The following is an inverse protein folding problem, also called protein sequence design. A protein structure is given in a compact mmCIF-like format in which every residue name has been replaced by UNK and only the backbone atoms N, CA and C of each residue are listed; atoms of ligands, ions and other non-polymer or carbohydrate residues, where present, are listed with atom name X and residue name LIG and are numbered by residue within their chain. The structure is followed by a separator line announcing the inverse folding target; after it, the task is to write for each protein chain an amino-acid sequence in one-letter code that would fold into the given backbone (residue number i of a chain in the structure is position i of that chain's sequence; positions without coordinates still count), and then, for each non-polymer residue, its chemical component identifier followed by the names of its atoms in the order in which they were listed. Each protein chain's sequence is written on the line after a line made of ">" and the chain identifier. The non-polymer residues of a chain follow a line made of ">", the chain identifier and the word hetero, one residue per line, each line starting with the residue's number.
data_IF_962711566149
#
_entry.id   IF_962711566149
#
_cell.length_a   1.000
_cell.length_b   1.000
_cell.length_c   1.000
_cell.angle_alpha   90.00
_cell.angle_beta   90.00
_cell.angle_gamma   90.00
#
_symmetry.space_group_name_H-M   'P 1'
#
loop_
_entity.id
_entity.type
_entity.pdbx_description
1 polymer ?
#
# COMPACT_ATOMS: atom_id res chain seq x y z
N UNK A 1 -17.45 54.76 -4.95
CA UNK A 1 -17.20 53.84 -6.24
C UNK A 1 -17.03 52.50 -5.29
N UNK A 2 -18.17 51.66 -5.23
CA UNK A 2 -17.93 50.43 -4.25
C UNK A 2 -17.06 49.34 -5.22
N UNK A 3 -15.99 49.00 -5.11
CA UNK A 3 -15.66 47.89 -5.41
C UNK A 3 -15.81 46.61 -5.33
N UNK A 4 -16.78 46.17 -6.16
CA UNK A 4 -17.44 44.75 -5.81
C UNK A 4 -15.90 43.76 -6.51
N UNK A 5 -15.99 43.13 -5.44
CA UNK A 5 -14.58 42.32 -5.42
C UNK A 5 -15.49 40.90 -5.74
N UNK A 6 -15.62 41.08 -7.26
CA UNK A 6 -16.34 39.47 -7.85
C UNK A 6 -15.25 38.15 -7.35
N UNK A 7 -15.72 36.86 -6.77
CA UNK A 7 -14.87 35.98 -6.23
C UNK A 7 -14.18 35.27 -7.95
N UNK A 8 -12.74 35.02 -7.29
CA UNK A 8 -12.39 34.39 -8.96
C UNK A 8 -13.36 33.27 -9.57
N UNK A 9 -13.42 33.04 -10.37
CA UNK A 9 -13.95 31.66 -11.49
C UNK A 9 -13.04 30.75 -10.68
N UNK A 10 -14.40 29.68 -10.34
CA UNK A 10 -13.73 28.42 -10.25
C UNK A 10 -12.94 27.83 -10.88
N UNK A 11 -11.66 27.19 -10.51
CA UNK A 11 -10.70 26.44 -11.75
C UNK A 11 -10.88 25.13 -12.17
N UNK A 12 -11.41 25.32 -13.11
CA UNK A 12 -11.69 23.69 -13.74
C UNK A 12 -10.58 22.64 -13.22
N UNK A 13 -11.42 21.76 -12.97
CA UNK A 13 -10.54 20.49 -12.43
C UNK A 13 -9.09 19.82 -13.62
N UNK A 14 -9.18 20.10 -14.55
CA UNK A 14 -8.33 20.02 -15.68
C UNK A 14 -7.48 21.00 -15.53
N UNK A 15 -7.56 22.22 -15.40
CA UNK A 15 -6.89 23.26 -15.26
C UNK A 15 -6.09 23.15 -13.90
N UNK A 16 -6.52 22.82 -12.79
CA UNK A 16 -5.56 22.21 -11.74
C UNK A 16 -4.38 21.45 -11.77
N UNK A 17 -5.11 20.34 -12.32
CA UNK A 17 -4.58 19.01 -13.05
C UNK A 17 -3.41 19.02 -13.46
N UNK A 18 -3.24 20.26 -14.63
CA UNK A 18 -1.95 20.93 -15.77
C UNK A 18 -1.54 21.81 -14.74
N UNK A 19 -1.91 22.68 -13.70
CA UNK A 19 -1.21 23.57 -13.23
C UNK A 19 -0.46 22.92 -12.06
N UNK A 20 -1.19 21.44 -11.45
CA UNK A 20 0.20 21.01 -10.32
C UNK A 20 1.01 19.81 -10.98
N UNK A 21 0.91 19.37 -11.95
CA UNK A 21 1.83 18.38 -12.68
C UNK A 21 2.63 19.20 -13.75
N UNK A 22 2.17 19.85 -14.43
CA UNK A 22 2.66 20.03 -15.36
C UNK A 22 2.92 21.81 -16.07
N UNK A 23 3.07 22.60 -14.86
CA UNK A 23 3.54 23.79 -14.94
C UNK A 23 5.10 23.86 -15.62
N UNK A 24 5.82 23.39 -15.52
CA UNK A 24 7.45 23.62 -15.96
C UNK A 24 7.71 22.56 -16.76
N UNK A 25 8.14 22.17 -17.77
CA UNK A 25 9.20 21.35 -18.49
C UNK A 25 9.71 19.99 -17.72
N UNK A 26 10.33 20.41 -16.17
CA UNK A 26 11.12 19.70 -15.64
C UNK A 26 9.89 19.18 -14.95
N UNK A 27 8.53 19.79 -14.27
CA UNK A 27 7.73 19.10 -13.60
C UNK A 27 7.01 17.98 -14.52
N UNK A 28 6.56 18.55 -15.45
CA UNK A 28 5.75 17.75 -16.91
C UNK A 28 7.29 16.16 -17.06
N UNK A 29 8.43 16.79 -17.24
CA UNK A 29 8.84 15.58 -17.01
C UNK A 29 8.99 14.37 -16.47
N UNK A 30 9.31 14.93 -14.95
CA UNK A 30 8.85 14.20 -13.90
C UNK A 30 7.86 13.34 -13.73
N UNK A 31 6.89 14.34 -13.61
CA UNK A 31 5.42 13.31 -13.49
C UNK A 31 5.37 12.42 -14.67
N UNK A 32 5.41 12.41 -16.07
CA UNK A 32 5.62 12.00 -16.94
C UNK A 32 6.68 10.45 -16.16
N UNK A 33 7.74 10.62 -16.00
CA UNK A 33 8.95 9.82 -15.72
C UNK A 33 8.06 8.75 -14.26
N UNK A 34 7.40 9.66 -13.70
CA UNK A 34 6.58 8.95 -12.34
C UNK A 34 5.45 7.88 -12.67
N UNK A 35 4.75 8.75 -13.50
CA UNK A 35 3.71 7.82 -14.25
C UNK A 35 4.37 6.78 -15.13
N UNK A 36 5.34 6.73 -15.61
CA UNK A 36 5.96 6.25 -17.03
C UNK A 36 6.17 4.59 -16.16
N UNK A 37 6.92 4.79 -14.43
CA UNK A 37 7.41 3.83 -13.86
C UNK A 37 6.18 3.12 -13.05
N UNK A 38 5.61 3.89 -12.66
CA UNK A 38 4.10 3.42 -11.51
C UNK A 38 3.32 2.09 -12.69
N UNK A 39 3.41 2.69 -13.95
CA UNK A 39 2.03 1.57 -14.80
C UNK A 39 3.44 0.56 -15.23
N UNK A 40 4.73 1.14 -15.55
CA UNK A 40 5.61 -0.55 -16.05
C UNK A 40 5.45 -1.25 -14.63
N UNK A 41 5.65 -1.04 -13.48
CA UNK A 41 5.65 -1.80 -12.42
C UNK A 41 4.54 -2.41 -12.53
N UNK A 42 3.08 -2.10 -12.42
CA UNK A 42 1.60 -2.45 -12.31
C UNK A 42 1.89 -3.47 -12.66
N UNK A 43 2.10 -3.49 -14.22
CA UNK A 43 2.38 -4.12 -15.45
C UNK A 43 2.88 -5.84 -15.52
N UNK A 44 4.16 -5.41 -14.89
CA UNK A 44 5.32 -6.18 -14.62
C UNK A 44 4.35 -6.88 -13.31
N UNK A 45 3.96 -6.64 -12.34
CA UNK A 45 3.04 -6.72 -11.22
C UNK A 45 2.21 -8.04 -11.70
N UNK A 46 1.53 -7.18 -12.19
CA UNK A 46 -0.15 -7.64 -13.27
C UNK A 46 0.25 -9.26 -14.01
N UNK A 47 1.24 -8.98 -14.52
CA UNK A 47 1.57 -10.09 -15.41
C UNK A 47 2.27 -10.86 -14.70
N UNK A 48 3.33 -10.82 -13.68
CA UNK A 48 3.44 -12.07 -12.74
C UNK A 48 2.29 -12.54 -11.99
N UNK A 49 1.57 -11.75 -11.52
CA UNK A 49 0.16 -12.02 -10.43
C UNK A 49 -0.53 -13.09 -11.30
N UNK A 50 -0.90 -12.63 -12.44
CA UNK A 50 -2.31 -12.71 -13.23
C UNK A 50 -1.91 -13.45 -14.05
N UNK A 51 -1.08 -12.57 -15.89
CA UNK A 51 -1.14 -13.40 -16.97
C UNK A 51 -0.25 -14.38 -17.04
N UNK A 52 0.83 -14.69 -16.18
CA UNK A 52 1.87 -15.36 -16.54
C UNK A 52 1.45 -16.72 -15.14
N UNK A 53 0.71 -16.42 -14.49
CA UNK A 53 0.44 -17.29 -13.51
C UNK A 53 -0.21 -18.28 -13.78
N UNK A 54 0.25 -19.76 -12.54
CA UNK A 54 -0.86 -21.17 -13.06
C UNK A 54 -1.16 -21.02 -11.78
N UNK A 55 -2.78 -20.95 -12.45
CA UNK A 55 -3.80 -21.17 -11.04
C UNK A 55 -4.63 -22.44 -10.69
N UNK A 56 -4.05 -23.72 -11.91
CA UNK A 56 -4.53 -24.87 -11.22
C UNK A 56 -3.56 -25.72 -10.93
N UNK A 57 -3.93 -26.95 -10.39
CA UNK A 57 -2.76 -27.93 -9.76
C UNK A 57 -2.84 -29.13 -10.71
N UNK A 58 -3.37 -29.30 -11.88
CA UNK A 58 -3.83 -29.86 -12.62
C UNK A 58 -2.20 -30.06 -13.88
N UNK A 59 -1.24 -29.59 -13.47
CA UNK A 59 0.38 -30.01 -13.79
C UNK A 59 1.24 -30.32 -12.87
N UNK A 60 0.84 -30.34 -11.58
CA UNK A 60 2.15 -30.85 -10.76
C UNK A 60 2.86 -29.96 -10.42
N UNK A 61 4.15 -30.22 -9.39
CA UNK A 61 5.26 -29.20 -9.08
C UNK A 61 5.25 -28.63 -10.45
N UNK A 62 5.39 -28.99 -11.54
CA UNK A 62 6.54 -28.90 -12.89
C UNK A 62 5.67 -27.78 -13.88
N UNK A 63 4.38 -27.97 -13.46
CA UNK A 63 3.26 -26.72 -13.82
C UNK A 63 4.22 -25.08 -13.23
N UNK A 64 4.39 -25.46 -12.05
CA UNK A 64 4.73 -24.15 -11.53
C UNK A 64 6.13 -23.88 -11.56
N UNK A 65 7.12 -24.63 -11.58
CA UNK A 65 8.75 -24.73 -12.03
C UNK A 65 8.53 -24.07 -13.43
N UNK A 66 7.66 -24.90 -14.46
CA UNK A 66 7.84 -23.99 -15.56
C UNK A 66 7.51 -22.86 -15.98
N UNK A 67 6.49 -21.70 -14.94
CA UNK A 67 5.85 -20.75 -15.22
C UNK A 67 6.86 -19.65 -15.13
N UNK A 68 6.77 -18.54 -15.54
CA UNK A 68 7.45 -17.73 -15.57
C UNK A 68 6.69 -16.28 -14.64
N UNK A 69 5.56 -17.21 -13.98
CA UNK A 69 4.54 -16.25 -12.72
C UNK A 69 4.84 -16.49 -11.76
N UNK A 70 3.20 -16.35 -10.79
CA UNK A 70 3.17 -16.41 -9.54
C UNK A 70 2.11 -17.91 -9.62
N UNK A 71 2.51 -18.97 -8.59
CA UNK A 71 1.97 -20.65 -8.58
C UNK A 71 0.64 -19.93 -7.23
N UNK A 72 -0.23 -19.93 -7.57
CA UNK A 72 -1.82 -19.40 -7.03
C UNK A 72 -1.90 -21.09 -6.21
N UNK A 73 -1.49 -22.17 -6.80
CA UNK A 73 -2.07 -23.64 -6.09
C UNK A 73 -0.78 -23.24 -4.72
N UNK A 74 0.23 -22.99 -4.85
CA UNK A 74 1.23 -23.14 -3.75
C UNK A 74 1.10 -21.77 -2.89
N UNK A 75 0.29 -20.56 -3.32
CA UNK A 75 -0.03 -19.32 -2.27
C UNK A 75 -1.33 -19.93 -1.74
N UNK A 76 -2.45 -20.81 -2.17
CA UNK A 76 -3.62 -21.14 -1.47
C UNK A 76 -3.10 -22.13 -0.76
N UNK A 77 -2.32 -23.23 -0.73
CA UNK A 77 -1.61 -24.14 -0.12
C UNK A 77 -0.77 -23.06 1.21
N UNK A 78 -0.51 -22.58 1.01
CA UNK A 78 0.86 -21.94 2.03
C UNK A 78 0.92 -20.54 2.73
N UNK A 79 -0.59 -19.82 2.14
CA UNK A 79 -0.32 -18.44 2.17
C UNK A 79 -0.48 -18.08 3.77
N UNK A 80 -0.81 -18.81 4.78
CA UNK A 80 -1.06 -18.67 6.57
C UNK A 80 0.25 -18.56 6.92
N UNK A 81 1.42 -19.29 6.58
CA UNK A 81 2.94 -19.37 6.71
C UNK A 81 3.38 -17.83 5.96
N UNK A 82 2.84 -18.08 5.05
CA UNK A 82 3.62 -16.61 4.21
C UNK A 82 3.12 -15.47 4.96
N UNK A 83 1.16 -15.17 5.32
CA UNK A 83 1.40 -13.97 6.37
C UNK A 83 1.36 -13.49 7.52
N UNK A 84 1.47 -14.96 8.18
CA UNK A 84 1.88 -15.22 9.69
C UNK A 84 3.35 -16.22 9.78
N UNK A 85 3.96 -16.24 9.20
CA UNK A 85 4.82 -17.14 9.51
C UNK A 85 4.93 -18.29 10.64
N UNK A 86 5.85 -18.88 11.36
CA UNK A 86 5.68 -20.16 12.34
C UNK A 86 5.21 -19.58 13.44
N UNK A 87 3.71 -17.97 13.59
CA UNK A 87 2.92 -17.85 14.72
C UNK A 87 2.02 -18.83 15.14
N UNK A 88 1.96 -19.15 16.36
CA UNK A 88 1.02 -20.28 16.72
C UNK A 88 -0.40 -19.74 15.96
N UNK A 89 -1.43 -21.15 15.62
CA UNK A 89 -2.72 -20.81 15.29
C UNK A 89 -3.53 -19.73 15.95
N UNK A 90 -3.72 -20.45 17.18
CA UNK A 90 -4.28 -19.26 17.73
C UNK A 90 -4.46 -17.96 18.56
N UNK A 91 -2.73 -17.50 18.37
CA UNK A 91 -2.74 -16.22 18.06
C UNK A 91 -2.51 -15.59 16.89
N UNK A 92 -2.75 -16.12 16.04
CA UNK A 92 -2.83 -15.39 14.72
C UNK A 92 -3.35 -14.00 14.99
N UNK A 93 -4.11 -13.82 15.02
CA UNK A 93 -5.22 -12.68 14.84
C UNK A 93 -4.33 -11.78 15.59
N UNK A 94 -3.29 -11.99 17.11
CA UNK A 94 -2.29 -10.89 17.36
C UNK A 94 -1.47 -10.53 16.12
N UNK A 95 -0.87 -11.21 15.24
CA UNK A 95 0.26 -10.50 14.02
C UNK A 95 -0.82 -10.47 13.03
N UNK A 96 -1.68 -10.35 12.70
CA UNK A 96 -2.70 -10.55 11.71
C UNK A 96 -3.68 -8.37 12.31
N UNK A 97 -3.99 -8.18 13.55
CA UNK A 97 -3.62 -6.85 14.08
C UNK A 97 -2.59 -6.10 13.89
N UNK A 98 -1.22 -6.69 14.02
CA UNK A 98 -0.02 -6.25 14.00
C UNK A 98 0.31 -5.61 12.43
N UNK A 99 0.25 -6.49 11.44
CA UNK A 99 0.05 -6.42 10.01
C UNK A 99 -1.04 -4.81 10.05
N UNK A 100 -2.95 -4.78 10.28
CA UNK A 100 -3.38 -3.62 10.05
C UNK A 100 -3.17 -2.33 10.68
N UNK A 101 -1.97 -2.50 11.56
CA UNK A 101 -1.85 -1.04 12.14
C UNK A 101 -0.83 -0.81 11.41
N UNK A 102 0.22 -1.11 10.84
CA UNK A 102 0.97 -1.11 10.01
C UNK A 102 1.00 -0.18 8.39
N UNK A 103 -0.47 -0.82 8.19
CA UNK A 103 -1.00 -0.54 7.03
C UNK A 103 -2.01 0.62 7.43
N UNK A 104 -2.61 0.79 8.51
CA UNK A 104 -3.63 1.90 8.80
C UNK A 104 -2.27 2.86 9.42
N UNK A 105 -1.41 2.97 9.69
CA UNK A 105 -0.15 4.26 9.76
C UNK A 105 -0.18 4.47 8.64
N UNK A 106 0.60 3.55 7.71
CA UNK A 106 0.75 3.87 6.48
C UNK A 106 0.36 4.77 5.57
N UNK A 107 -1.04 4.20 5.65
CA UNK A 107 -2.73 4.88 5.04
C UNK A 107 -2.79 6.57 4.88
N UNK A 108 -2.89 6.29 6.38
CA UNK A 108 -2.76 7.94 7.39
C UNK A 108 -1.50 8.64 7.21
N UNK A 109 -0.17 8.38 6.89
CA UNK A 109 0.66 8.67 6.29
C UNK A 109 0.71 9.77 5.36
N UNK A 110 0.23 8.84 4.14
CA UNK A 110 -0.08 9.11 2.47
C UNK A 110 -1.43 10.37 2.85
N UNK A 111 -2.15 10.64 4.03
CA UNK A 111 -3.56 11.51 3.78
C UNK A 111 -2.70 12.76 4.13
N UNK A 112 -2.91 13.84 3.26
CA UNK A 112 -2.73 15.39 3.64
C UNK A 112 -3.01 15.99 4.77
N UNK A 113 -4.48 15.86 6.00
CA UNK A 113 -4.82 15.77 6.65
C UNK A 113 -3.93 15.46 8.05
N UNK A 114 -3.15 14.52 7.75
CA UNK A 114 -2.47 14.01 9.01
C UNK A 114 -0.81 14.51 8.55
N UNK A 115 -0.38 15.58 8.18
CA UNK A 115 1.37 16.14 7.89
C UNK A 115 1.40 16.97 8.68
N UNK A 116 0.26 17.49 9.80
CA UNK A 116 1.41 18.02 10.87
C UNK A 116 2.01 17.42 11.73
N UNK A 117 3.24 17.91 12.02
CA UNK A 117 4.54 17.46 12.85
C UNK A 117 4.07 16.70 14.01
N UNK A 118 2.83 17.05 15.21
CA UNK A 118 2.30 16.35 16.48
C UNK A 118 1.14 15.26 15.14
N UNK A 119 0.30 15.74 14.50
CA UNK A 119 -0.12 14.20 14.00
C UNK A 119 0.40 13.00 13.09
N UNK A 120 1.40 13.17 12.78
CA UNK A 120 2.20 12.41 12.37
C UNK A 120 3.33 11.83 13.70
N UNK A 121 3.90 12.36 14.05
CA UNK A 121 4.33 11.80 15.00
C UNK A 121 3.45 11.16 16.26
N UNK A 122 1.88 11.26 16.42
CA UNK A 122 1.21 10.32 16.85
C UNK A 122 0.98 8.97 16.15
N UNK A 123 0.64 9.32 15.31
CA UNK A 123 0.25 8.24 14.25
C UNK A 123 1.37 7.02 14.12
N UNK A 124 2.71 7.72 14.34
CA UNK A 124 3.95 6.43 14.18
C UNK A 124 4.06 6.49 15.87
N UNK A 125 4.45 7.20 16.60
CA UNK A 125 4.34 6.73 17.80
C UNK A 125 3.21 5.50 18.56
N UNK A 126 2.01 6.42 18.73
CA UNK A 126 0.95 4.93 18.90
C UNK A 126 0.69 3.55 17.69
N UNK A 127 1.09 3.93 16.81
CA UNK A 127 1.02 2.68 15.98
C UNK A 127 2.29 1.78 16.12
N UNK A 128 3.37 1.98 16.51
CA UNK A 128 4.78 1.68 16.60
C UNK A 128 4.25 0.97 17.91
N UNK A 129 3.85 1.68 19.52
CA UNK A 129 3.81 1.32 20.62
C UNK A 129 2.99 0.05 20.36
N UNK A 130 1.48 0.34 20.08
CA UNK A 130 0.36 -0.81 19.97
C UNK A 130 1.33 -1.88 18.85
N UNK A 131 1.81 -1.76 17.53
CA UNK A 131 2.08 -3.03 17.06
C UNK A 131 3.31 -3.88 18.23
N UNK A 132 4.42 -2.85 19.07
CA UNK A 132 5.22 -4.14 19.77
C UNK A 132 4.62 -4.14 20.69
N UNK A 133 3.33 -3.90 21.93
CA UNK A 133 3.28 -4.25 22.14
C UNK A 133 2.19 -5.32 21.80
N UNK A 134 1.72 -5.96 20.62
CA UNK A 134 1.26 -6.94 20.17
C UNK A 134 2.16 -7.29 20.08
N UNK A 135 3.74 -7.32 19.20
CA UNK A 135 4.37 -9.11 19.21
C UNK A 135 4.89 -9.11 20.03
N UNK A 136 5.58 -7.72 21.32
CA UNK A 136 6.20 -8.70 22.55
C UNK A 136 5.19 -9.63 23.37
N UNK A 137 4.04 -9.64 23.54
CA UNK A 137 3.41 -10.59 24.28
C UNK A 137 4.15 -10.54 26.00
N UNK A 138 3.13 -10.71 26.66
CA UNK A 138 3.78 -10.74 28.36
C UNK A 138 3.00 -9.43 29.20
N UNK A 139 2.19 -8.37 28.38
CA UNK A 139 1.70 -7.41 29.15
C UNK A 139 0.37 -7.13 28.56
N UNK A 140 -0.59 -6.52 29.62
CA UNK A 140 -2.20 -6.49 29.60
C UNK A 140 -2.79 -8.42 29.33
N UNK A 141 -2.03 -8.90 30.14
CA UNK A 141 -2.47 -10.32 30.28
C UNK A 141 -2.33 -10.95 28.60
N UNK A 142 -1.65 -10.52 27.98
CA UNK A 142 -1.25 -11.19 26.43
C UNK A 142 -0.14 -12.70 27.01
N UNK A 143 -0.24 -13.17 26.23
CA UNK A 143 0.69 -14.53 26.00
C UNK A 143 1.65 -14.59 25.74
#
# INVERSE_FOLDING_TARGET
>A
MEMVVVAPPAIGKIEDLRRRFFATPLQALLSLASLAVMVFLAWKLLNWAVFSAVFTTSGGPEACQAAAGACWSVIAARWRIILFGLYPYDEQWRSALACLIVVVMTVLSCVPAFWSGRRIALVWGAGTALFYVLMKGGVLGLP
#
